data_IF_667488175588
#
_entry.id   IF_667488175588
#
_cell.length_a   1.000
_cell.length_b   1.000
_cell.length_c   1.000
_cell.angle_alpha   90.00
_cell.angle_beta   90.00
_cell.angle_gamma   90.00
#
_symmetry.space_group_name_H-M   'P 1'
#
loop_
_entity.id
_entity.type
_entity.pdbx_description
1 polymer ?
#
# COMPACT_ATOMS: atom_id res chain seq x y z
N UNK A 1 20.61 35.32 1.74
CA UNK A 1 20.47 34.27 1.33
C UNK A 1 19.64 33.24 2.12
N UNK A 2 18.18 33.32 1.73
CA UNK A 2 17.69 32.52 2.54
C UNK A 2 17.08 30.97 1.61
N UNK A 3 17.10 30.10 2.19
CA UNK A 3 17.06 28.87 2.32
C UNK A 3 15.66 27.92 2.42
N UNK A 4 15.01 28.32 0.93
CA UNK A 4 13.50 28.14 1.24
C UNK A 4 13.34 26.27 1.04
N UNK A 5 12.75 25.87 2.10
CA UNK A 5 12.24 24.53 2.24
C UNK A 5 11.29 23.98 1.22
N UNK A 6 11.78 22.66 0.33
CA UNK A 6 10.79 23.07 -0.78
C UNK A 6 10.22 21.50 0.18
N UNK A 7 8.93 21.91 0.16
CA UNK A 7 7.80 21.17 1.03
C UNK A 7 7.80 20.48 -0.57
N UNK A 8 8.02 19.02 -0.16
CA UNK A 8 7.38 17.73 -0.70
C UNK A 8 6.03 17.23 -0.93
N UNK A 9 4.90 17.90 -1.13
CA UNK A 9 3.72 16.63 -0.91
C UNK A 9 3.44 16.24 -1.80
N UNK A 10 3.80 14.68 -1.73
CA UNK A 10 3.29 13.66 -2.72
C UNK A 10 2.07 13.76 -2.38
N UNK A 11 1.30 14.29 -3.09
CA UNK A 11 -0.23 13.53 -3.29
C UNK A 11 -0.24 12.15 -4.06
N UNK A 12 0.68 11.28 -3.41
CA UNK A 12 -0.50 10.07 -2.91
C UNK A 12 -0.77 10.40 -1.33
N UNK A 13 -1.55 10.96 -0.80
CA UNK A 13 -2.08 10.46 0.16
C UNK A 13 -2.09 8.80 0.07
N UNK A 14 -0.90 8.56 0.43
CA UNK A 14 -0.34 6.99 1.09
C UNK A 14 -1.04 7.45 2.58
N UNK A 15 -2.25 7.48 2.55
CA UNK A 15 -3.18 6.61 3.06
C UNK A 15 -1.81 5.73 3.71
N UNK A 16 -1.32 5.06 4.28
CA UNK A 16 -0.32 3.89 4.55
C UNK A 16 -1.40 2.84 5.07
N UNK A 17 -1.96 2.42 4.11
CA UNK A 17 -2.85 0.81 3.99
C UNK A 17 -2.39 0.31 4.41
N UNK A 18 -3.03 -0.09 6.00
CA UNK A 18 -2.27 -0.88 6.57
C UNK A 18 -2.91 -2.29 5.52
N UNK A 19 -2.56 -3.45 6.70
CA UNK A 19 -3.27 -4.91 6.45
C UNK A 19 -4.43 -5.12 6.83
N UNK A 20 -5.42 -4.70 5.95
CA UNK A 20 -6.78 -4.71 5.97
C UNK A 20 -7.58 -6.03 5.59
N UNK A 21 -7.75 -6.68 6.57
CA UNK A 21 -9.41 -7.54 6.06
C UNK A 21 -10.67 -7.07 5.63
N UNK A 22 -10.53 -7.09 4.38
CA UNK A 22 -11.83 -6.28 3.62
C UNK A 22 -12.92 -8.11 4.06
N UNK A 23 -13.97 -7.29 4.94
CA UNK A 23 -14.92 -8.26 5.01
C UNK A 23 -16.31 -8.19 4.36
N UNK A 24 -16.49 -9.15 3.46
CA UNK A 24 -17.25 -8.40 2.36
C UNK A 24 -18.51 -8.96 3.01
N UNK A 25 -19.47 -7.82 2.79
CA UNK A 25 -20.77 -7.91 3.54
C UNK A 25 -21.54 -8.23 2.29
N UNK A 26 -21.13 -9.87 2.11
CA UNK A 26 -22.50 -10.38 1.44
C UNK A 26 -23.59 -10.93 2.62
N UNK A 27 -24.42 -9.86 2.55
CA UNK A 27 -26.02 -9.60 2.97
C UNK A 27 -26.67 -9.71 1.59
N UNK A 28 -27.22 -10.62 1.14
CA UNK A 28 -28.84 -10.89 0.41
C UNK A 28 -29.76 -9.83 1.50
N UNK A 29 -29.91 -8.35 1.28
CA UNK A 29 -31.08 -7.95 1.67
C UNK A 29 -32.08 -8.77 1.23
N UNK A 30 -32.88 -9.43 1.69
CA UNK A 30 -34.16 -9.69 1.69
C UNK A 30 -34.73 -8.14 1.51
N UNK A 31 -35.54 -8.14 0.24
CA UNK A 31 -36.43 -6.93 0.27
C UNK A 31 -37.48 -5.63 1.50
N UNK A 32 -37.36 -6.23 2.39
CA UNK A 32 -38.34 -5.84 3.43
C UNK A 32 -37.92 -5.07 4.78
N UNK A 33 -36.70 -4.82 4.24
CA UNK A 33 -36.30 -3.39 5.32
C UNK A 33 -35.57 -2.19 5.24
N UNK A 34 -35.73 -2.20 3.57
CA UNK A 34 -34.93 -0.66 2.80
C UNK A 34 -36.27 0.75 2.93
N UNK A 35 -36.14 0.90 4.47
CA UNK A 35 -36.42 2.23 4.70
C UNK A 35 -36.39 2.94 6.23
N UNK A 36 -35.08 2.54 6.46
CA UNK A 36 -34.75 3.13 7.56
C UNK A 36 -33.98 4.41 6.75
N UNK A 37 -34.43 6.09 6.98
CA UNK A 37 -33.75 6.98 6.36
C UNK A 37 -32.18 6.94 6.91
N UNK A 38 -31.09 7.17 5.89
CA UNK A 38 -30.26 7.38 6.28
C UNK A 38 -29.97 9.05 7.33
N UNK A 39 -30.36 8.77 8.52
CA UNK A 39 -29.85 10.59 8.95
C UNK A 39 -29.15 10.69 9.51
N UNK A 40 -27.93 11.72 9.57
CA UNK A 40 -26.95 12.04 9.71
C UNK A 40 -26.51 11.15 11.50
N UNK A 41 -27.61 11.22 12.28
CA UNK A 41 -27.39 10.81 13.93
C UNK A 41 -27.66 9.13 13.56
N UNK A 42 -27.80 8.31 12.60
CA UNK A 42 -27.94 7.18 12.01
C UNK A 42 -26.42 6.67 12.04
N UNK A 43 -25.90 7.31 11.22
CA UNK A 43 -24.54 7.28 10.64
C UNK A 43 -23.57 7.14 11.97
N UNK A 44 -23.68 8.54 12.46
CA UNK A 44 -23.23 8.29 14.31
C UNK A 44 -23.43 7.19 15.12
N UNK A 45 -24.31 6.84 15.04
CA UNK A 45 -24.64 5.45 15.99
C UNK A 45 -24.15 4.31 15.54
N UNK A 46 -24.11 4.40 14.07
CA UNK A 46 -23.72 2.93 13.13
C UNK A 46 -22.19 2.77 13.58
N UNK A 47 -21.61 3.95 13.74
CA UNK A 47 -19.57 4.01 13.42
C UNK A 47 -19.98 3.85 14.88
N UNK A 48 -19.96 4.81 15.62
CA UNK A 48 -20.20 4.09 17.57
C UNK A 48 -20.33 2.54 17.74
N UNK A 49 -21.24 2.22 17.40
CA UNK A 49 -21.73 0.27 17.32
C UNK A 49 -20.75 -0.54 16.99
N UNK A 50 -19.93 0.18 16.07
CA UNK A 50 -18.85 -0.85 15.33
C UNK A 50 -17.69 -0.52 16.42
N UNK A 51 -17.31 0.71 16.53
CA UNK A 51 -16.12 0.61 17.48
C UNK A 51 -16.50 -0.11 18.91
N UNK A 52 -17.83 0.30 19.24
CA UNK A 52 -18.05 -0.34 20.78
C UNK A 52 -17.63 -1.57 20.65
N UNK A 53 -18.21 -2.79 19.70
CA UNK A 53 -18.24 -3.92 19.16
C UNK A 53 -16.74 -4.63 19.08
N UNK A 54 -15.82 -3.67 17.93
CA UNK A 54 -14.36 -4.38 17.63
C UNK A 54 -13.29 -3.89 17.22
N UNK A 55 -13.37 -2.53 17.87
CA UNK A 55 -12.44 -2.24 18.37
C UNK A 55 -11.21 -2.48 19.71
N UNK A 56 -9.95 -3.06 18.90
CA UNK A 56 -8.60 -3.57 19.62
C UNK A 56 -8.74 -3.36 21.08
N UNK A 57 -8.57 -2.29 21.48
CA UNK A 57 -8.59 -1.46 22.76
C UNK A 57 -10.40 -1.60 23.87
N UNK A 58 -10.21 -2.57 24.60
CA UNK A 58 -11.80 -2.69 25.32
C UNK A 58 -11.69 -1.67 25.96
N UNK A 59 -10.80 -0.91 26.82
CA UNK A 59 -10.89 0.38 27.29
C UNK A 59 -11.05 1.56 26.42
N UNK A 60 -11.45 1.72 25.54
CA UNK A 60 -11.31 2.48 24.20
C UNK A 60 -10.11 4.54 25.28
N UNK A 61 -9.09 3.93 24.98
CA UNK A 61 -7.94 4.76 25.46
C UNK A 61 -8.97 5.43 26.86
N UNK A 62 -9.11 4.84 27.75
CA UNK A 62 -9.82 5.14 28.93
C UNK A 62 -10.58 6.54 28.72
N UNK A 63 -11.31 6.50 27.99
CA UNK A 63 -12.56 6.96 27.45
C UNK A 63 -13.87 6.26 27.70
N UNK A 64 -15.08 6.95 28.62
CA UNK A 64 -15.87 6.12 28.24
C UNK A 64 -17.08 6.22 27.38
N UNK A 65 -16.85 4.92 26.64
CA UNK A 65 -17.17 5.19 25.14
C UNK A 65 -19.11 5.04 25.24
N UNK A 66 -19.37 4.51 26.26
CA UNK A 66 -20.94 4.76 26.41
C UNK A 66 -21.56 6.48 26.81
N UNK A 67 -20.83 7.24 27.52
CA UNK A 67 -21.32 8.46 27.69
C UNK A 67 -20.80 9.32 26.39
N UNK A 68 -19.43 8.67 25.48
CA UNK A 68 -19.65 9.45 24.17
C UNK A 68 -20.82 9.02 23.07
N UNK A 69 -21.43 8.04 23.68
CA UNK A 69 -22.66 7.73 22.71
C UNK A 69 -23.94 8.61 22.36
N UNK A 70 -24.28 8.94 23.99
CA UNK A 70 -25.11 10.15 24.35
C UNK A 70 -24.69 11.54 23.99
N UNK A 71 -23.63 11.75 24.88
CA UNK A 71 -23.20 13.03 23.77
C UNK A 71 -23.09 13.54 22.66
N UNK A 72 -22.75 12.55 21.73
CA UNK A 72 -23.07 12.57 20.29
C UNK A 72 -24.39 12.58 19.57
N UNK A 73 -24.99 11.99 19.98
CA UNK A 73 -26.25 11.77 19.92
C UNK A 73 -27.43 12.25 20.05
N UNK A 74 -26.87 13.73 21.40
CA UNK A 74 -27.82 14.58 21.31
C UNK A 74 -27.49 15.87 20.72
N UNK A 75 -26.25 15.84 20.06
CA UNK A 75 -26.25 17.04 19.14
C UNK A 75 -27.03 17.20 18.16
N UNK A 76 -27.08 18.26 17.63
CA UNK A 76 -28.25 18.58 16.33
C UNK A 76 -27.21 17.81 14.76
N UNK A 77 -27.43 17.40 14.04
CA UNK A 77 -26.93 17.34 12.79
C UNK A 77 -27.94 18.02 11.43
N UNK A 78 -27.87 18.88 10.80
CA UNK A 78 -28.43 19.78 9.90
C UNK A 78 -27.81 19.08 8.58
N UNK A 79 -26.65 18.20 8.85
CA UNK A 79 -26.47 17.81 7.15
C UNK A 79 -25.22 16.56 7.64
N UNK A 80 -25.29 16.14 6.41
CA UNK A 80 -24.44 14.55 6.65
C UNK A 80 -22.60 14.88 7.18
N UNK A 81 -22.28 16.23 6.23
CA UNK A 81 -20.85 16.69 6.52
C UNK A 81 -20.79 16.84 7.82
N UNK A 82 -21.98 17.55 8.43
CA UNK A 82 -21.94 18.32 10.15
C UNK A 82 -22.13 16.78 10.97
N UNK A 83 -21.95 15.37 10.62
CA UNK A 83 -21.99 14.03 11.43
C UNK A 83 -20.57 13.39 10.75
N UNK A 84 -20.31 13.63 9.75
CA UNK A 84 -18.73 13.30 9.14
C UNK A 84 -17.83 13.87 10.21
N UNK A 85 -18.45 14.85 10.08
CA UNK A 85 -17.23 15.99 11.61
C UNK A 85 -17.39 15.38 13.15
N UNK A 86 -18.43 15.06 12.74
CA UNK A 86 -18.51 14.84 14.82
C UNK A 86 -18.22 13.07 14.85
N UNK A 87 -17.96 12.40 13.24
CA UNK A 87 -17.43 11.28 13.81
C UNK A 87 -16.36 11.11 13.82
N UNK A 88 -15.68 12.02 12.77
CA UNK A 88 -13.94 12.28 13.37
C UNK A 88 -13.57 12.14 14.12
N UNK A 89 -14.40 13.67 15.19
CA UNK A 89 -13.92 14.45 16.52
C UNK A 89 -14.21 13.00 17.34
N UNK A 90 -15.41 12.47 17.06
CA UNK A 90 -15.59 11.27 18.27
C UNK A 90 -14.44 10.14 18.03
N UNK A 91 -14.11 9.62 16.97
CA UNK A 91 -12.96 8.50 16.71
C UNK A 91 -11.32 9.25 16.88
N UNK A 92 -11.50 10.42 17.24
CA UNK A 92 -9.90 11.02 17.70
C UNK A 92 -10.19 10.91 19.15
N UNK A 93 -11.13 10.87 20.02
CA UNK A 93 -10.89 10.58 21.65
C UNK A 93 -10.07 8.99 21.65
N UNK A 94 -10.09 8.61 20.87
CA UNK A 94 -9.58 6.71 20.58
C UNK A 94 -8.15 6.95 21.08
N UNK A 95 -7.48 7.91 20.09
CA UNK A 95 -6.35 7.75 20.19
C UNK A 95 -5.34 7.16 19.08
N UNK A 96 -6.18 6.28 18.68
CA UNK A 96 -5.91 5.62 17.41
C UNK A 96 -5.82 6.25 16.04
N UNK A 97 -4.31 6.44 15.29
CA UNK A 97 -4.60 7.38 14.09
C UNK A 97 -5.39 6.30 13.17
N UNK A 98 -5.36 5.06 13.06
CA UNK A 98 -5.59 4.00 12.17
C UNK A 98 -7.06 3.59 12.14
N UNK A 99 -7.81 3.53 13.05
CA UNK A 99 -9.35 3.96 13.27
C UNK A 99 -9.52 5.16 12.98
N UNK A 100 -10.13 5.43 11.22
CA UNK A 100 -10.79 6.36 11.14
C UNK A 100 -12.13 6.36 9.76
N UNK A 101 -12.41 7.24 10.15
CA UNK A 101 -13.58 7.28 9.17
C UNK A 101 -13.03 7.94 7.42
N UNK A 102 -13.57 7.76 6.70
CA UNK A 102 -13.74 8.15 5.54
C UNK A 102 -15.42 8.23 4.83
N UNK A 103 -15.01 9.48 3.94
CA UNK A 103 -16.35 9.82 3.52
C UNK A 103 -16.56 9.16 2.25
N UNK A 104 -17.35 8.97 1.52
CA UNK A 104 -17.55 7.87 0.02
C UNK A 104 -16.46 8.09 -1.18
N UNK A 105 -16.12 9.31 -1.07
CA UNK A 105 -14.62 9.52 -2.05
C UNK A 105 -13.74 8.89 -1.42
N UNK A 106 -13.12 9.16 -0.20
CA UNK A 106 -12.39 8.53 0.58
C UNK A 106 -12.11 6.78 0.68
N UNK A 107 -13.04 6.71 0.67
CA UNK A 107 -13.71 5.02 0.63
C UNK A 107 -13.35 4.57 -0.81
N UNK A 108 -14.13 5.11 -1.77
CA UNK A 108 -13.84 4.56 -3.03
C UNK A 108 -12.58 4.63 -3.79
N UNK A 109 -11.43 5.91 -2.82
CA UNK A 109 -10.00 5.95 -3.41
C UNK A 109 -9.42 4.13 -3.05
N UNK A 110 -9.35 4.15 -1.54
CA UNK A 110 -9.03 2.97 -0.70
C UNK A 110 -9.68 2.16 -1.30
N UNK A 111 -10.70 1.47 -1.49
CA UNK A 111 -11.26 0.87 -2.80
C UNK A 111 -10.43 0.34 -3.82
N UNK A 112 -9.81 1.47 -4.48
CA UNK A 112 -9.39 1.47 -5.87
C UNK A 112 -7.75 0.72 -5.42
N UNK A 113 -7.11 1.58 -4.51
CA UNK A 113 -5.86 1.17 -3.97
C UNK A 113 -5.59 -0.16 -3.93
N UNK A 114 -6.69 -0.89 -3.03
CA UNK A 114 -6.42 -2.60 -2.79
C UNK A 114 -7.05 -3.09 -3.97
N UNK A 115 -7.91 -2.65 -5.02
CA UNK A 115 -7.84 -4.19 -6.30
C UNK A 115 -6.73 -4.05 -7.05
N UNK A 116 -5.96 -2.91 -6.77
CA UNK A 116 -4.76 -2.94 -8.02
C UNK A 116 -5.34 -2.99 -9.18
N UNK A 117 -6.68 -2.16 -9.02
CA UNK A 117 -7.30 -1.77 -10.49
C UNK A 117 -8.00 -0.22 -10.75
N UNK A 118 -7.78 0.63 -11.23
CA UNK A 118 -8.16 1.66 -11.44
C UNK A 118 -8.96 1.96 -13.05
N UNK A 119 -10.11 2.65 -13.16
CA UNK A 119 -10.70 3.16 -14.00
C UNK A 119 -10.50 4.78 -14.58
N UNK A 120 -9.77 4.83 -15.67
CA UNK A 120 -9.77 6.13 -15.79
C UNK A 120 -8.77 6.18 -17.38
N UNK A 121 -7.89 6.95 -17.63
CA UNK A 121 -6.82 7.27 -18.55
C UNK A 121 -5.69 6.89 -18.27
N UNK A 122 -5.22 6.58 -17.13
CA UNK A 122 -3.80 6.44 -16.51
C UNK A 122 -3.12 6.99 -16.31
N UNK A 123 -3.35 8.53 -15.90
CA UNK A 123 -2.27 9.28 -15.22
C UNK A 123 -1.96 9.71 -13.93
N UNK A 124 -0.55 9.58 -13.35
CA UNK A 124 -0.24 10.62 -12.49
C UNK A 124 0.00 11.86 -12.34
N UNK A 125 -1.34 12.61 -11.81
CA UNK A 125 -1.09 13.54 -11.15
C UNK A 125 -1.22 14.43 -10.38
N UNK A 126 -0.37 15.55 -10.33
CA UNK A 126 0.15 16.56 -8.82
C UNK A 126 -0.40 18.14 -9.34
N UNK A 127 -0.78 18.79 -7.88
CA UNK A 127 -1.05 20.26 -8.49
C UNK A 127 0.59 21.21 -7.78
N UNK A 128 0.86 21.77 -8.65
CA UNK A 128 2.04 22.81 -8.20
C UNK A 128 1.72 23.40 -6.86
N UNK A 129 2.60 23.61 -6.41
CA UNK A 129 2.19 24.28 -4.46
C UNK A 129 1.97 26.46 -5.21
N UNK A 130 2.85 26.20 -6.00
CA UNK A 130 2.69 27.73 -6.08
C UNK A 130 2.09 28.47 -7.50
N UNK A 131 1.89 27.52 -8.51
CA UNK A 131 1.20 27.92 -9.64
C UNK A 131 -0.35 27.43 -9.59
N UNK A 132 -0.41 26.49 -9.07
CA UNK A 132 -1.58 25.48 -9.05
C UNK A 132 -2.73 24.89 -10.24
N UNK A 133 -1.10 24.42 -10.90
CA UNK A 133 -1.02 24.12 -12.92
C UNK A 133 -1.12 22.50 -12.11
N UNK A 134 -2.05 21.88 -12.74
CA UNK A 134 -2.21 20.73 -12.93
C UNK A 134 -1.06 19.99 -13.86
N UNK A 135 0.05 18.93 -12.97
CA UNK A 135 0.89 18.55 -13.70
C UNK A 135 1.19 16.98 -13.95
N UNK A 136 1.28 16.36 -14.86
CA UNK A 136 1.54 14.97 -15.15
C UNK A 136 2.90 15.05 -14.30
N UNK A 137 3.06 13.61 -13.16
CA UNK A 137 3.85 12.95 -12.49
C UNK A 137 4.57 12.17 -13.71
N UNK A 138 3.68 11.01 -13.89
CA UNK A 138 4.09 10.17 -15.28
C UNK A 138 2.37 9.47 -15.45
N UNK A 139 2.71 8.67 -16.66
CA UNK A 139 1.79 8.13 -17.34
C UNK A 139 1.71 6.87 -16.63
N UNK A 140 1.14 6.13 -16.09
CA UNK A 140 1.25 4.49 -15.83
C UNK A 140 1.25 3.76 -17.37
N UNK A 141 2.13 3.16 -17.17
CA UNK A 141 2.97 2.27 -18.58
C UNK A 141 1.35 1.43 -18.82
N UNK A 142 1.15 0.93 -20.06
CA UNK A 142 0.26 -0.16 -20.93
C UNK A 142 -1.14 0.53 -20.60
N UNK A 143 -1.02 1.85 -19.79
CA UNK A 143 -2.70 2.99 -20.15
C UNK A 143 -2.97 3.69 -21.77
N UNK A 144 -4.28 4.32 -21.52
CA UNK A 144 -4.73 5.14 -22.41
C UNK A 144 -3.99 6.52 -22.88
N UNK A 145 -3.05 6.68 -21.53
CA UNK A 145 -2.56 7.77 -21.29
C UNK A 145 -1.19 7.65 -22.10
N UNK A 146 -0.32 6.35 -21.61
CA UNK A 146 0.61 5.98 -22.40
C UNK A 146 0.86 5.57 -23.64
N UNK A 147 -0.08 4.99 -24.21
CA UNK A 147 -0.07 4.76 -25.52
C UNK A 147 -0.33 6.02 -26.04
N UNK A 148 -0.96 7.24 -25.62
CA UNK A 148 -1.27 8.31 -26.39
C UNK A 148 0.08 9.68 -26.87
N UNK A 149 1.22 8.58 -25.78
CA UNK A 149 2.29 9.55 -25.51
C UNK A 149 2.35 10.41 -24.94
N UNK A 150 1.29 10.59 -23.86
CA UNK A 150 1.22 11.79 -22.43
C UNK A 150 2.70 11.41 -21.79
N UNK A 151 3.52 12.44 -21.20
CA UNK A 151 4.74 12.45 -20.49
C UNK A 151 4.73 12.86 -19.69
N UNK A 152 5.89 12.70 -18.83
CA UNK A 152 5.74 13.32 -17.23
C UNK A 152 6.02 15.09 -17.24
N UNK A 153 5.35 15.55 -16.77
CA UNK A 153 5.97 17.42 -16.77
C UNK A 153 4.92 17.95 -17.78
N UNK A 154 4.10 17.25 -18.36
CA UNK A 154 2.64 17.99 -19.13
C UNK A 154 1.77 18.54 -18.41
N UNK A 155 1.55 19.84 -18.71
CA UNK A 155 0.51 20.40 -17.97
C UNK A 155 -1.01 20.16 -18.65
N UNK A 156 -1.77 20.27 -17.71
CA UNK A 156 -3.09 19.50 -17.59
C UNK A 156 -3.57 21.20 -17.89
N UNK A 157 -4.19 21.67 -19.32
CA UNK A 157 -4.98 23.23 -18.85
C UNK A 157 -6.33 23.01 -19.24
N UNK A 158 -7.14 22.41 -20.02
CA UNK A 158 -8.26 21.78 -20.05
C UNK A 158 -8.60 20.49 -19.54
N UNK A 159 -10.04 20.09 -19.35
CA UNK A 159 -10.59 18.55 -18.93
C UNK A 159 -11.86 18.91 -19.57
N UNK A 160 -12.80 18.20 -21.09
CA UNK A 160 -13.29 18.20 -22.03
C UNK A 160 -13.98 19.61 -21.80
N UNK A 161 -13.09 20.47 -22.34
CA UNK A 161 -12.88 21.47 -22.61
C UNK A 161 -13.17 22.69 -21.39
N UNK A 162 -13.30 22.09 -20.19
CA UNK A 162 -13.59 22.79 -18.67
C UNK A 162 -11.98 23.67 -18.36
N UNK A 163 -11.90 24.62 -17.96
CA UNK A 163 -10.62 25.09 -17.56
C UNK A 163 -10.06 24.33 -16.37
N UNK A 164 -8.77 24.02 -16.60
CA UNK A 164 -8.23 23.43 -15.36
C UNK A 164 -7.19 24.65 -14.48
N UNK A 165 -7.72 25.60 -14.56
CA UNK A 165 -7.05 26.63 -14.23
C UNK A 165 -7.61 26.96 -12.76
N UNK A 166 -6.77 27.11 -11.65
CA UNK A 166 -7.41 26.93 -10.07
C UNK A 166 -7.83 25.54 -10.04
N UNK A 167 -8.38 24.96 -10.75
CA UNK A 167 -8.86 23.46 -10.22
C UNK A 167 -8.40 22.90 -9.66
N UNK A 168 -9.17 22.28 -8.35
CA UNK A 168 -9.18 21.55 -7.66
C UNK A 168 -8.51 20.28 -7.97
N UNK A 169 -6.87 19.49 -7.48
CA UNK A 169 -6.91 17.74 -7.62
C UNK A 169 -7.83 16.97 -7.82
N UNK A 170 -8.49 16.85 -6.88
CA UNK A 170 -9.72 15.96 -6.60
C UNK A 170 -10.78 16.17 -7.53
N UNK A 171 -11.08 17.50 -7.82
CA UNK A 171 -12.05 18.04 -8.94
C UNK A 171 -11.41 17.34 -10.23
N UNK A 172 -10.58 17.89 -10.65
CA UNK A 172 -9.93 17.02 -11.80
C UNK A 172 -9.83 15.94 -12.19
N UNK A 173 -9.48 14.89 -10.92
CA UNK A 173 -8.98 13.24 -11.22
C UNK A 173 -10.61 12.70 -11.49
N UNK A 174 -11.43 13.36 -10.77
CA UNK A 174 -13.12 12.76 -11.14
C UNK A 174 -13.69 12.89 -12.26
N UNK A 175 -13.32 14.63 -13.05
CA UNK A 175 -13.55 14.57 -14.63
C UNK A 175 -12.61 13.44 -15.23
N UNK A 176 -11.69 13.53 -15.23
CA UNK A 176 -10.63 12.56 -15.72
C UNK A 176 -11.39 10.68 -15.74
N UNK A 177 -11.86 10.65 -14.72
CA UNK A 177 -12.28 9.44 -14.49
C UNK A 177 -13.53 9.07 -14.80
N UNK A 178 -13.88 7.93 -15.35
CA UNK A 178 -15.59 7.87 -15.49
C UNK A 178 -15.70 6.66 -16.03
N UNK A 179 -16.83 6.03 -16.78
CA UNK A 179 -16.94 5.07 -16.70
C UNK A 179 -16.24 4.29 -18.12
N UNK A 180 -15.96 3.13 -17.95
CA UNK A 180 -14.68 2.37 -18.89
C UNK A 180 -15.71 2.64 -20.41
N UNK A 181 -14.76 2.55 -21.35
CA UNK A 181 -15.23 2.56 -22.63
C UNK A 181 -15.80 4.28 -23.36
N UNK A 182 -16.03 5.14 -22.15
CA UNK A 182 -16.82 6.50 -22.17
C UNK A 182 -15.10 7.34 -22.88
N UNK A 183 -14.88 8.61 -23.32
CA UNK A 183 -14.05 9.24 -23.29
C UNK A 183 -13.52 10.62 -22.55
N UNK A 184 -12.52 11.03 -22.72
CA UNK A 184 -11.94 12.15 -22.28
C UNK A 184 -11.24 13.11 -23.14
N UNK A 185 -11.64 14.50 -23.10
CA UNK A 185 -10.25 15.20 -23.72
C UNK A 185 -9.54 15.74 -23.42
N UNK A 186 -8.28 15.89 -22.92
CA UNK A 186 -7.29 16.66 -21.99
C UNK A 186 -6.54 17.45 -23.37
N UNK A 187 -6.62 18.83 -22.67
CA UNK A 187 -5.89 19.62 -23.38
C UNK A 187 -4.35 19.87 -23.01
N UNK A 188 -3.40 19.41 -23.15
CA UNK A 188 -2.07 19.68 -22.53
C UNK A 188 -1.41 20.35 -23.25
N UNK A 189 -0.71 21.76 -22.43
CA UNK A 189 0.66 22.10 -22.55
C UNK A 189 1.84 21.50 -22.37
N UNK A 190 3.00 21.28 -23.50
CA UNK A 190 4.16 20.91 -23.13
C UNK A 190 5.31 22.00 -23.45
N UNK A 191 5.93 22.30 -22.76
CA UNK A 191 6.58 23.78 -23.04
C UNK A 191 5.44 24.56 -23.87
N UNK A 192 5.81 25.35 -24.79
CA UNK A 192 5.27 26.11 -25.57
C UNK A 192 4.02 25.10 -26.46
N UNK A 193 3.55 24.56 -26.76
CA UNK A 193 3.16 23.91 -27.23
C UNK A 193 1.56 23.38 -26.86
N UNK A 194 0.60 23.49 -27.24
CA UNK A 194 -1.13 22.79 -26.80
C UNK A 194 -1.17 21.78 -27.71
N UNK A 195 -1.68 20.71 -26.79
CA UNK A 195 -1.72 19.21 -27.86
C UNK A 195 -3.37 18.47 -27.25
N UNK A 196 -4.17 18.27 -28.11
CA UNK A 196 -5.37 17.57 -27.41
C UNK A 196 -5.07 16.28 -27.47
N UNK A 197 -5.51 15.36 -26.48
CA UNK A 197 -5.61 14.05 -26.40
C UNK A 197 -7.53 13.80 -26.07
N UNK A 198 -7.98 12.43 -27.04
CA UNK A 198 -8.93 11.77 -26.90
C UNK A 198 -8.63 10.76 -26.47
N UNK A 199 -8.84 10.33 -25.18
CA UNK A 199 -8.37 9.27 -24.39
C UNK A 199 -9.92 8.65 -23.94
N UNK A 200 -9.66 7.33 -24.31
CA UNK A 200 -10.70 6.29 -24.03
C UNK A 200 -10.25 5.91 -22.33
N UNK A 201 -11.06 6.15 -21.55
CA UNK A 201 -11.21 5.26 -20.17
C UNK A 201 -11.17 4.19 -20.34
N UNK A 202 -10.50 3.74 -19.78
CA UNK A 202 -10.25 2.22 -19.58
C UNK A 202 -10.19 1.65 -17.71
N UNK A 203 -10.27 0.48 -17.69
CA UNK A 203 -9.53 -0.26 -16.43
C UNK A 203 -8.26 -0.81 -16.81
N UNK A 204 -7.57 -0.21 -15.90
CA UNK A 204 -5.73 -0.04 -15.68
C UNK A 204 -5.86 -0.44 -14.71
N UNK A 205 -4.90 -1.89 -14.78
CA UNK A 205 -4.12 -2.75 -14.15
C UNK A 205 -2.67 -1.54 -13.25
N UNK A 206 -2.67 -1.82 -12.25
CA UNK A 206 -1.75 -1.56 -11.26
C UNK A 206 -0.92 -2.63 -11.05
N UNK A 207 0.70 -2.55 -11.88
CA UNK A 207 0.97 -3.75 -11.65
C UNK A 207 2.10 -3.56 -10.16
N UNK A 208 1.79 -4.40 -8.90
CA UNK A 208 2.49 -4.22 -7.91
C UNK A 208 4.00 -4.93 -7.91
N UNK A 209 4.12 -5.39 -8.77
CA UNK A 209 4.96 -6.28 -8.80
C UNK A 209 6.34 -5.89 -10.05
N UNK A 210 7.63 -5.38 -9.98
CA UNK A 210 8.63 -5.54 -10.99
C UNK A 210 9.64 -6.07 -10.51
N UNK A 211 10.07 -7.27 -11.59
CA UNK A 211 11.14 -7.94 -11.71
C UNK A 211 11.93 -8.04 -13.03
N UNK A 212 12.99 -8.69 -12.77
CA UNK A 212 14.41 -8.89 -13.57
C UNK A 212 15.21 -9.18 -13.27
N UNK A 213 15.70 -10.23 -14.30
CA UNK A 213 17.14 -10.91 -14.40
C UNK A 213 18.04 -10.03 -13.97
N UNK A 214 19.10 -10.15 -13.12
CA UNK A 214 20.27 -9.17 -12.94
C UNK A 214 21.64 -10.26 -12.96
N UNK A 215 22.58 -9.87 -14.74
CA UNK A 215 23.52 -10.66 -14.84
C UNK A 215 24.74 -10.00 -13.61
N UNK A 216 25.24 -10.93 -13.02
CA UNK A 216 26.42 -10.50 -11.95
C UNK A 216 27.38 -11.63 -12.12
N UNK A 217 28.64 -11.27 -11.75
CA UNK A 217 29.56 -12.21 -11.78
C UNK A 217 29.53 -13.87 -11.04
N UNK A 218 27.81 -14.23 -10.80
CA UNK A 218 27.25 -15.44 -10.36
C UNK A 218 26.56 -16.25 -11.60
N UNK A 219 27.00 -17.30 -11.80
CA UNK A 219 26.82 -18.43 -12.76
C UNK A 219 25.38 -18.98 -12.74
N UNK A 220 24.48 -17.87 -12.94
CA UNK A 220 22.94 -17.99 -12.86
C UNK A 220 22.15 -17.03 -12.82
N UNK A 221 22.89 -15.47 -11.97
CA UNK A 221 22.50 -14.51 -11.57
C UNK A 221 21.91 -14.61 -10.66
N UNK A 222 21.14 -12.87 -10.38
CA UNK A 222 20.01 -12.99 -9.81
C UNK A 222 18.95 -12.65 -9.70
N UNK A 223 17.48 -13.34 -9.10
CA UNK A 223 16.67 -12.63 -9.56
C UNK A 223 15.89 -11.29 -8.33
N UNK A 224 15.83 -10.01 -9.00
CA UNK A 224 15.41 -9.13 -8.07
C UNK A 224 13.87 -9.01 -8.61
N UNK A 225 13.35 -8.82 -7.58
CA UNK A 225 11.78 -8.67 -7.57
C UNK A 225 11.46 -7.28 -6.69
N UNK A 226 10.89 -6.14 -6.62
CA UNK A 226 10.67 -5.24 -6.19
C UNK A 226 8.82 -5.31 -6.23
N UNK A 227 8.27 -5.81 -5.01
CA UNK A 227 6.56 -5.53 -4.31
C UNK A 227 6.78 -4.26 -3.85
N UNK A 228 5.92 -2.99 -4.73
CA UNK A 228 5.51 -1.91 -4.14
C UNK A 228 4.20 -1.54 -2.95
N UNK A 229 3.40 -2.73 -3.68
CA UNK A 229 2.23 -2.98 -2.83
C UNK A 229 1.43 -4.19 -2.76
N UNK A 230 0.70 -4.69 -1.73
CA UNK A 230 0.01 -5.85 -1.38
C UNK A 230 -0.99 -5.56 -1.80
N UNK A 231 -1.57 -5.29 -3.32
CA UNK A 231 -2.70 -5.45 -3.89
C UNK A 231 -3.33 -6.86 -4.15
N UNK A 232 -4.62 -6.69 -4.50
CA UNK A 232 -5.82 -8.21 -4.96
C UNK A 232 -4.48 -8.74 -5.96
N UNK A 233 -4.11 -8.31 -6.99
CA UNK A 233 -2.91 -9.01 -8.64
C UNK A 233 -1.23 -9.25 -8.04
N UNK A 234 -1.20 -8.92 -6.52
CA UNK A 234 0.05 -8.96 -6.16
C UNK A 234 0.82 -10.76 -6.13
N UNK A 235 -0.64 -11.79 -5.85
CA UNK A 235 0.05 -12.87 -5.51
C UNK A 235 0.27 -13.46 -6.71
N UNK A 236 -0.80 -12.84 -7.92
CA UNK A 236 -0.37 -13.47 -9.27
C UNK A 236 0.80 -13.23 -9.91
N UNK A 237 1.18 -11.65 -9.73
CA UNK A 237 2.29 -11.38 -10.49
C UNK A 237 3.63 -12.30 -9.63
N UNK A 238 3.80 -11.99 -8.15
CA UNK A 238 4.52 -12.39 -7.45
C UNK A 238 4.78 -14.28 -8.02
N UNK A 239 3.90 -14.33 -8.10
CA UNK A 239 4.22 -15.91 -8.73
C UNK A 239 4.93 -16.62 -10.19
N UNK A 240 4.25 -15.45 -11.14
CA UNK A 240 4.54 -15.09 -12.02
C UNK A 240 6.19 -14.74 -12.48
N UNK A 241 6.50 -13.22 -11.96
CA UNK A 241 7.59 -13.35 -11.21
C UNK A 241 8.69 -14.17 -10.99
N UNK A 242 8.34 -15.04 -10.01
CA UNK A 242 9.58 -16.23 -9.42
C UNK A 242 9.63 -17.22 -10.58
N UNK A 243 8.54 -17.62 -11.10
CA UNK A 243 7.93 -18.74 -12.47
C UNK A 243 9.41 -18.55 -13.80
N UNK A 244 9.36 -17.18 -14.23
CA UNK A 244 10.17 -16.60 -15.20
C UNK A 244 11.37 -16.63 -14.76
N UNK A 245 11.46 -16.23 -13.10
CA UNK A 245 13.19 -16.34 -13.25
C UNK A 245 13.26 -17.44 -12.79
N UNK A 246 12.82 -18.04 -12.40
CA UNK A 246 13.29 -19.81 -12.31
C UNK A 246 13.71 -20.33 -13.56
N UNK A 247 13.09 -20.34 -14.79
CA UNK A 247 13.03 -20.82 -16.16
C UNK A 247 14.59 -19.65 -16.42
N UNK A 248 14.77 -18.66 -15.80
CA UNK A 248 15.96 -18.26 -16.43
C UNK A 248 17.06 -18.70 -15.35
N UNK A 249 16.95 -19.62 -14.49
CA UNK A 249 17.77 -20.41 -13.66
C UNK A 249 18.59 -19.51 -12.44
N UNK A 250 18.49 -18.24 -12.21
CA UNK A 250 18.64 -17.05 -11.27
C UNK A 250 19.38 -18.01 -10.08
N UNK A 251 20.33 -18.16 -9.47
CA UNK A 251 21.03 -18.53 -8.72
C UNK A 251 20.41 -18.33 -6.99
N UNK A 252 19.71 -17.19 -6.98
CA UNK A 252 19.06 -16.91 -5.71
C UNK A 252 17.95 -15.28 -5.87
N UNK A 253 17.54 -14.73 -4.75
CA UNK A 253 16.79 -13.66 -5.31
C UNK A 253 17.20 -12.45 -4.09
N UNK A 254 16.82 -11.45 -4.74
CA UNK A 254 16.98 -10.38 -3.83
C UNK A 254 15.14 -9.71 -3.86
N UNK A 255 14.72 -9.43 -2.60
CA UNK A 255 12.35 -9.31 -2.83
C UNK A 255 13.19 -7.65 -1.84
N UNK A 256 12.38 -6.78 -2.48
CA UNK A 256 12.47 -5.41 -2.15
C UNK A 256 10.92 -4.48 -1.83
N UNK A 257 11.20 -4.69 -0.57
CA UNK A 257 10.02 -4.43 0.02
C UNK A 257 10.28 -2.98 0.66
N UNK A 258 10.87 -1.94 0.30
CA UNK A 258 11.70 -0.60 0.34
C UNK A 258 10.68 0.53 -0.16
N UNK A 259 9.81 1.23 1.14
CA UNK A 259 8.60 2.03 0.79
C UNK A 259 7.77 1.37 0.44
N UNK A 260 7.33 0.30 0.69
CA UNK A 260 6.00 -0.47 0.69
C UNK A 260 5.39 -0.19 1.71
N UNK A 261 4.46 0.40 1.98
CA UNK A 261 2.99 0.73 3.13
C UNK A 261 2.24 -0.62 3.17
N UNK A 262 2.47 -1.61 2.24
CA UNK A 262 1.40 -3.08 3.17
C UNK A 262 0.32 -2.61 2.04
N UNK A 263 -0.44 -3.15 3.13
CA UNK A 263 -1.92 -3.68 1.53
C UNK A 263 -2.77 -4.84 2.48
N UNK A 264 -3.56 -5.71 1.22
CA UNK A 264 -4.12 -6.60 2.09
C UNK A 264 -3.57 -7.52 2.90
N UNK A 265 -4.00 -7.79 4.04
CA UNK A 265 -3.25 -8.68 4.82
C UNK A 265 -3.18 -10.79 4.44
N UNK A 266 -4.27 -11.24 3.49
CA UNK A 266 -3.86 -12.25 3.16
C UNK A 266 -3.23 -12.54 2.20
N UNK A 267 -3.10 -11.10 1.03
CA UNK A 267 -2.22 -11.48 0.46
C UNK A 267 -0.60 -10.96 0.72
N UNK A 268 -0.35 -10.92 2.01
CA UNK A 268 0.75 -11.23 2.36
C UNK A 268 1.36 -12.12 2.67
N UNK A 269 0.30 -13.29 3.03
CA UNK A 269 0.39 -14.52 3.77
C UNK A 269 0.19 -15.35 2.80
N UNK A 270 -0.53 -15.21 1.46
CA UNK A 270 -0.38 -15.97 -0.20
C UNK A 270 1.37 -16.17 -0.68
N UNK A 271 2.05 -14.56 -0.56
CA UNK A 271 3.03 -13.86 -0.70
C UNK A 271 4.35 -15.08 0.25
N UNK A 272 4.06 -15.07 1.14
CA UNK A 272 4.77 -15.56 2.57
C UNK A 272 5.13 -17.17 2.12
N UNK A 273 3.89 -17.95 1.66
CA UNK A 273 3.87 -19.20 1.25
C UNK A 273 4.46 -19.59 0.19
N UNK A 274 4.85 -18.70 -0.59
CA UNK A 274 5.49 -18.71 -2.09
C UNK A 274 7.19 -19.01 -1.70
N UNK A 275 7.52 -18.29 -0.39
CA UNK A 275 8.84 -18.41 -0.40
C UNK A 275 9.11 -19.30 0.90
N UNK A 276 8.01 -19.99 1.96
CA UNK A 276 8.33 -20.45 2.89
C UNK A 276 7.61 -22.05 2.61
N UNK A 277 8.12 -22.73 2.81
CA UNK A 277 7.43 -24.68 2.84
C UNK A 277 7.27 -25.21 3.87
N UNK A 278 7.76 -24.50 5.10
CA UNK A 278 7.21 -24.43 6.65
C UNK A 278 7.18 -23.51 7.85
N UNK A 279 6.86 -23.78 9.05
CA UNK A 279 6.92 -22.59 9.80
C UNK A 279 5.64 -21.64 9.81
N UNK A 280 5.62 -20.82 10.91
CA UNK A 280 4.36 -19.87 10.93
C UNK A 280 4.87 -18.46 10.19
N UNK A 281 3.45 -18.00 9.54
CA UNK A 281 3.82 -16.89 9.16
C UNK A 281 3.53 -15.45 10.00
N UNK A 282 2.22 -15.42 11.12
CA UNK A 282 1.49 -14.32 11.48
C UNK A 282 1.16 -15.25 12.76
N UNK A 283 0.01 -14.36 13.74
CA UNK A 283 -0.24 -14.40 14.59
C UNK A 283 -1.02 -13.13 14.63
N UNK A 284 -2.50 -12.77 14.93
CA UNK A 284 -3.18 -12.00 15.35
C UNK A 284 -4.20 -12.37 16.66
N UNK A 285 -3.83 -11.15 17.52
CA UNK A 285 -4.63 -11.08 18.58
C UNK A 285 -5.33 -10.40 19.03
N UNK A 286 -6.62 -10.52 19.33
CA UNK A 286 -7.98 -9.51 19.39
C UNK A 286 -7.94 -9.21 20.86
N UNK A 287 -9.21 -8.41 21.09
CA UNK A 287 -9.53 -7.79 22.46
C UNK A 287 -10.01 -8.89 23.47
N UNK A 288 -10.09 -9.90 22.91
CA UNK A 288 -10.67 -11.09 23.75
C UNK A 288 -9.83 -12.11 24.20
N UNK A 289 -8.29 -11.94 23.45
CA UNK A 289 -7.01 -12.48 23.38
C UNK A 289 -6.87 -13.71 22.54
N UNK A 290 -7.98 -13.90 22.24
CA UNK A 290 -8.36 -14.77 21.28
C UNK A 290 -6.97 -14.89 19.55
N UNK A 291 -6.29 -15.73 19.42
CA UNK A 291 -5.25 -15.96 18.35
C UNK A 291 -5.76 -16.74 17.28
N UNK A 292 -5.58 -16.37 16.17
CA UNK A 292 -5.44 -16.60 14.94
C UNK A 292 -3.90 -16.91 14.44
N UNK A 293 -4.07 -18.00 13.59
CA UNK A 293 -1.91 -18.40 13.11
C UNK A 293 -2.43 -18.78 12.01
N UNK A 294 -1.58 -17.82 11.03
CA UNK A 294 -1.22 -18.37 9.52
C UNK A 294 -0.14 -19.06 10.04
N UNK A 295 -0.06 -20.46 8.95
CA UNK A 295 1.54 -21.24 8.72
C UNK A 295 1.56 -21.18 7.14
N UNK A 296 2.62 -21.61 6.50
CA UNK A 296 3.22 -21.86 5.27
C UNK A 296 2.35 -23.27 5.20
N UNK A 297 2.19 -23.76 4.01
CA UNK A 297 1.42 -24.68 3.21
C UNK A 297 2.21 -25.75 2.30
N UNK A 298 3.64 -25.71 2.23
CA UNK A 298 4.20 -26.78 1.41
C UNK A 298 3.98 -26.77 0.18
N UNK A 299 3.78 -25.38 -0.15
CA UNK A 299 4.00 -25.04 -1.68
C UNK A 299 4.85 -23.87 -1.88
N UNK A 300 5.94 -23.34 -0.81
CA UNK A 300 7.23 -22.60 -2.13
C UNK A 300 7.52 -23.05 -3.01
N UNK A 301 7.74 -21.53 -4.00
CA UNK A 301 8.03 -22.13 -5.26
C UNK A 301 9.74 -22.29 -5.80
N UNK A 302 10.29 -21.45 -4.21
CA UNK A 302 11.57 -21.84 -4.62
C UNK A 302 11.86 -22.16 -2.97
N UNK A 303 13.37 -22.92 -3.36
CA UNK A 303 14.27 -23.02 -1.78
C UNK A 303 15.67 -22.13 -1.93
N UNK A 304 15.74 -21.45 -2.79
CA UNK A 304 17.09 -20.90 -3.60
C UNK A 304 17.44 -19.46 -2.53
N UNK A 305 18.78 -19.24 -2.24
CA UNK A 305 18.60 -18.12 -1.10
C UNK A 305 18.47 -16.69 -1.32
N UNK A 306 17.75 -16.25 -0.34
CA UNK A 306 16.55 -14.78 -0.38
C UNK A 306 17.34 -13.77 0.43
N UNK A 307 17.28 -12.90 0.03
CA UNK A 307 17.81 -11.28 0.79
C UNK A 307 16.35 -10.54 0.62
N UNK A 308 15.85 -10.22 1.64
CA UNK A 308 15.28 -8.99 1.85
C UNK A 308 15.29 -7.66 2.51
N UNK A 309 15.11 -6.49 1.36
CA UNK A 309 15.57 -4.91 1.55
C UNK A 309 14.31 -4.27 2.35
N UNK A 310 14.86 -3.76 3.64
CA UNK A 310 13.57 -3.26 4.24
C UNK A 310 13.88 -2.29 4.35
N UNK A 311 12.98 -0.90 4.48
CA UNK A 311 13.18 0.30 5.11
C UNK A 311 12.17 1.04 6.26
N UNK A 312 11.97 2.06 6.22
CA UNK A 312 11.35 2.83 7.41
C UNK A 312 10.00 3.02 6.87
N UNK A 313 9.75 3.02 5.18
CA UNK A 313 9.05 2.67 4.54
C UNK A 313 7.85 1.96 4.48
N UNK A 314 8.83 0.16 4.71
CA UNK A 314 7.90 -0.73 5.09
C UNK A 314 7.13 -0.63 5.58
N UNK A 315 5.94 -1.12 6.04
CA UNK A 315 4.80 -0.98 6.71
C UNK A 315 3.80 -2.37 6.71
N UNK A 316 3.71 -2.56 8.21
CA UNK A 316 2.23 -3.20 7.91
C UNK A 316 2.59 -5.14 7.22
N UNK A 317 1.25 -5.18 6.12
CA UNK A 317 2.01 -6.78 5.31
C UNK A 317 2.91 -6.53 4.84
N UNK A 318 4.08 -5.46 4.27
CA UNK A 318 5.66 -5.66 4.59
C UNK A 318 6.40 -6.10 5.61
N UNK A 319 5.89 -5.82 7.27
CA UNK A 319 6.49 -6.20 8.50
C UNK A 319 6.17 -7.39 8.17
N UNK A 320 4.99 -8.17 8.12
CA UNK A 320 4.12 -9.43 8.20
C UNK A 320 5.31 -10.15 7.40
N UNK A 321 5.22 -9.99 6.05
CA UNK A 321 5.97 -10.74 5.38
C UNK A 321 7.55 -10.51 5.93
N UNK A 322 8.62 -9.52 5.70
CA UNK A 322 10.42 -9.70 5.91
C UNK A 322 10.05 -10.54 7.90
N UNK A 323 8.90 -10.10 8.77
CA UNK A 323 9.25 -10.94 10.17
C UNK A 323 8.71 -12.12 9.82
N UNK A 324 7.74 -12.63 9.40
CA UNK A 324 7.99 -14.04 8.87
C UNK A 324 9.18 -14.66 8.22
N UNK A 325 9.73 -14.33 6.84
CA UNK A 325 11.19 -14.54 6.50
C UNK A 325 12.06 -14.93 7.25
N UNK A 326 12.33 -13.90 8.36
CA UNK A 326 13.30 -13.58 9.49
C UNK A 326 13.52 -14.45 10.24
N UNK A 327 12.05 -14.46 11.27
CA UNK A 327 11.91 -15.52 12.06
C UNK A 327 12.19 -17.20 11.84
N UNK A 328 11.57 -17.58 10.48
CA UNK A 328 11.97 -18.62 9.93
C UNK A 328 13.07 -18.74 8.96
N UNK A 329 14.25 -18.05 9.99
CA UNK A 329 15.55 -17.68 8.98
C UNK A 329 15.66 -17.66 7.36
N UNK A 330 14.52 -17.92 6.51
CA UNK A 330 14.52 -17.91 5.40
C UNK A 330 15.19 -17.23 4.51
N UNK A 331 15.28 -15.36 4.85
CA UNK A 331 15.62 -14.59 4.12
C UNK A 331 16.42 -14.13 5.31
N UNK A 332 17.82 -13.14 4.54
CA UNK A 332 18.85 -12.46 6.02
C UNK A 332 17.63 -10.97 5.08
N UNK A 333 17.20 -10.22 6.21
CA UNK A 333 17.04 -8.14 5.78
C UNK A 333 18.15 -7.76 5.90
N UNK A 334 17.99 -6.52 5.03
CA UNK A 334 19.14 -5.75 4.96
C UNK A 334 18.59 -4.40 4.59
N UNK A 335 19.24 -3.31 5.60
CA UNK A 335 18.16 -1.99 4.77
C UNK A 335 18.27 -0.83 6.10
N UNK A 336 17.09 -0.08 6.68
CA UNK A 336 17.14 -0.20 8.22
C UNK A 336 15.63 -0.46 8.57
N UNK A 337 15.53 -0.33 9.75
CA UNK A 337 14.86 -0.60 10.89
C UNK A 337 12.83 -0.04 10.15
N UNK A 338 11.89 -1.39 9.91
CA UNK A 338 10.60 -0.83 9.40
C UNK A 338 9.59 0.08 10.27
N UNK A 339 8.60 0.57 9.58
CA UNK A 339 7.82 1.39 10.33
C UNK A 339 7.19 1.12 11.87
N UNK A 340 6.59 0.08 12.22
CA UNK A 340 5.83 -0.55 12.96
C UNK A 340 4.71 -0.20 13.40
N UNK A 341 4.11 -0.62 11.71
CA UNK A 341 2.46 -0.68 12.37
C UNK A 341 2.13 -1.91 11.73
N UNK A 342 1.99 -2.38 13.52
CA UNK A 342 1.56 -3.90 13.91
C UNK A 342 0.22 -4.06 14.06
N UNK A 343 -0.60 -3.26 13.48
CA UNK A 343 -1.95 -3.30 14.00
C UNK A 343 -3.16 -3.71 12.95
N UNK A 344 -4.16 -4.55 12.73
CA UNK A 344 -5.11 -5.40 11.93
C UNK A 344 -6.50 -4.41 11.68
N UNK A 345 -6.50 -3.79 10.81
CA UNK A 345 -7.63 -3.27 10.08
C UNK A 345 -8.76 -3.58 9.33
N UNK A 346 -10.16 -3.81 10.30
CA UNK A 346 -11.19 -4.12 9.46
C UNK A 346 -11.84 -3.02 8.83
N UNK A 347 -11.97 -3.05 7.40
CA UNK A 347 -12.58 -1.92 6.70
C UNK A 347 -13.95 -2.62 6.24
N UNK A 348 -14.90 -1.98 6.67
CA UNK A 348 -16.12 -1.98 6.38
C UNK A 348 -17.19 -0.09 5.36
N UNK A 349 -18.02 -0.90 4.43
CA UNK A 349 -18.72 -0.07 3.84
C UNK A 349 -19.84 0.48 5.39
N UNK A 350 -20.24 1.73 4.81
CA UNK A 350 -21.36 1.88 5.57
C UNK A 350 -22.43 2.20 4.98
N UNK A 351 -23.83 2.44 6.18
CA UNK A 351 -25.35 2.78 4.88
C UNK A 351 -25.30 4.13 3.43
N UNK A 352 -24.49 5.23 3.81
CA UNK A 352 -24.40 6.31 2.91
C UNK A 352 -23.04 5.76 1.99
N UNK A 353 -22.24 4.86 1.48
CA UNK A 353 -21.41 4.51 0.43
C UNK A 353 -20.23 5.49 1.46
N UNK A 354 -20.27 6.24 2.25
CA UNK A 354 -19.15 5.98 3.47
C UNK A 354 -17.95 4.78 3.79
N UNK A 355 -17.14 4.82 4.53
CA UNK A 355 -16.23 3.69 5.08
C UNK A 355 -15.54 3.73 6.41
N UNK A 356 -15.65 2.98 7.15
CA UNK A 356 -14.81 2.67 8.59
C UNK A 356 -13.81 1.38 8.50
N UNK A 357 -12.53 2.31 8.74
CA UNK A 357 -11.27 1.67 9.39
C UNK A 357 -11.35 1.31 10.23
N UNK A 358 -11.10 0.03 10.91
CA UNK A 358 -11.49 0.08 12.53
C UNK A 358 -10.18 -1.06 12.89
N UNK A 359 -9.21 -0.58 14.20
CA UNK A 359 -8.73 -1.41 14.60
C UNK A 359 -8.85 -2.47 15.58
N UNK A 360 -8.95 -3.82 15.00
CA UNK A 360 -9.85 -5.24 15.60
C UNK A 360 -8.44 -6.17 16.39
N UNK A 361 -7.13 -6.14 15.78
CA UNK A 361 -6.45 -6.97 16.66
C UNK A 361 -4.93 -5.87 16.30
N UNK A 362 -4.15 -7.00 16.64
CA UNK A 362 -2.40 -6.82 17.05
C UNK A 362 -1.40 -7.85 16.12
N UNK A 363 -1.09 -7.81 15.30
CA UNK A 363 0.12 -8.61 15.07
C UNK A 363 1.46 -9.33 15.29
N UNK A 364 1.56 -10.31 15.49
CA UNK A 364 2.91 -11.29 15.87
C UNK A 364 3.20 -11.58 15.22
N UNK A 365 4.89 -11.49 15.26
CA UNK A 365 5.45 -12.60 14.12
C UNK A 365 5.88 -13.75 14.72
N UNK A 366 6.62 -14.47 13.98
CA UNK A 366 6.05 -16.05 14.32
C UNK A 366 7.12 -16.02 15.88
N UNK A 367 8.47 -15.55 15.67
CA UNK A 367 8.88 -15.48 17.49
C UNK A 367 7.81 -14.81 18.46
N UNK A 368 6.84 -14.17 18.20
CA UNK A 368 5.53 -13.88 19.30
C UNK A 368 6.11 -11.78 19.10
N UNK A 369 6.77 -11.46 18.77
CA UNK A 369 7.61 -10.22 18.65
C UNK A 369 6.17 -8.93 18.13
N UNK A 370 5.88 -8.30 18.90
CA UNK A 370 4.95 -7.21 18.52
C UNK A 370 5.46 -6.38 17.60
N UNK A 371 4.66 -5.96 16.29
CA UNK A 371 5.48 -4.94 15.57
C UNK A 371 5.03 -3.46 15.90
N UNK A 372 4.12 -3.31 16.55
CA UNK A 372 3.21 -2.25 16.30
C UNK A 372 4.39 -1.19 17.74
N UNK A 373 4.36 0.11 17.18
CA UNK A 373 5.89 1.38 17.63
C UNK A 373 6.92 0.52 17.63
N UNK A 374 7.64 -1.19 17.38
CA UNK A 374 8.84 -1.27 17.28
C UNK A 374 9.17 -1.79 16.23
N UNK A 375 8.64 -1.88 14.85
CA UNK A 375 8.89 -2.69 13.74
C UNK A 375 10.05 -3.69 13.56
N UNK A 376 10.56 -4.02 12.62
CA UNK A 376 11.40 -5.06 12.68
C UNK A 376 12.57 -4.38 12.07
N UNK A 377 13.84 -4.70 12.75
CA UNK A 377 14.99 -4.29 12.61
C UNK A 377 15.71 -5.33 11.93
N UNK A 378 16.33 -4.94 10.84
CA UNK A 378 17.31 -5.87 9.60
C UNK A 378 18.22 -6.39 10.30
N UNK A 379 18.76 -7.66 9.70
CA UNK A 379 19.79 -8.36 10.10
C UNK A 379 21.30 -7.41 9.94
N UNK A 380 21.05 -6.42 8.81
CA UNK A 380 22.25 -6.03 8.46
C UNK A 380 21.95 -4.55 8.42
N UNK A 381 22.73 -3.31 9.21
CA UNK A 381 22.17 -1.97 8.93
C UNK A 381 22.59 -1.58 7.67
N UNK A 382 21.96 -0.79 7.36
CA UNK A 382 22.85 -0.02 6.25
C UNK A 382 21.77 1.20 5.82
N UNK A 383 22.49 2.28 6.50
CA UNK A 383 21.64 3.57 5.97
C UNK A 383 22.12 4.66 5.60
N UNK A 384 21.17 4.89 4.26
CA UNK A 384 21.81 5.96 3.29
C UNK A 384 21.55 7.61 3.99
N UNK A 385 22.26 8.22 3.96
CA UNK A 385 23.05 9.33 3.84
C UNK A 385 21.72 10.16 2.89
N UNK A 386 20.87 11.45 3.33
CA UNK A 386 20.15 12.53 2.83
C UNK A 386 19.70 12.79 1.23
N UNK A 387 21.59 12.44 0.98
CA UNK A 387 21.69 13.27 -0.56
C UNK A 387 21.74 11.31 -1.44
N UNK A 388 22.37 10.80 -0.73
CA UNK A 388 21.76 9.25 -1.72
C UNK A 388 20.35 9.11 -1.44
N UNK A 389 19.92 9.11 -0.38
CA UNK A 389 18.37 8.93 -0.70
C UNK A 389 17.43 9.69 -1.39
N UNK A 390 17.76 11.38 -1.34
CA UNK A 390 17.47 12.03 -2.39
C UNK A 390 18.09 11.67 -4.23
N UNK A 391 19.15 11.01 -4.23
CA UNK A 391 19.58 10.38 -5.79
C UNK A 391 18.65 9.55 -6.18
N UNK A 392 18.77 8.23 -5.18
CA UNK A 392 17.24 6.87 -5.69
C UNK A 392 16.32 7.84 -6.02
N UNK A 393 16.17 8.92 -5.38
CA UNK A 393 14.34 9.38 -5.30
C UNK A 393 14.11 10.00 -6.69
N UNK A 394 15.57 10.73 -6.92
CA UNK A 394 15.49 11.25 -8.12
C UNK A 394 14.96 10.97 -9.93
N UNK A 395 16.12 9.48 -9.31
CA UNK A 395 16.27 8.90 -10.64
C UNK A 395 16.57 7.19 -10.12
N UNK A 396 15.53 6.87 -10.68
CA UNK A 396 14.93 5.54 -9.92
C UNK A 396 15.34 4.26 -10.71
N UNK A 397 16.06 4.12 -12.12
CA UNK A 397 16.55 3.65 -12.62
C UNK A 397 17.66 2.84 -11.71
N UNK A 398 18.36 3.39 -10.98
CA UNK A 398 19.41 3.17 -9.84
C UNK A 398 18.98 2.05 -9.08
N UNK A 399 17.42 2.05 -8.77
CA UNK A 399 17.40 0.93 -7.24
C UNK A 399 17.08 -0.49 -7.75
N UNK A 400 17.80 -1.13 -7.36
CA UNK A 400 17.92 -2.10 -7.50
C UNK A 400 19.34 -2.69 -8.27
N UNK A 401 20.24 -1.92 -8.53
CA UNK A 401 21.62 -1.67 -8.92
C UNK A 401 22.74 -1.41 -8.16
N UNK A 402 23.92 -1.93 -8.33
CA UNK A 402 25.35 -1.48 -7.61
C UNK A 402 25.01 -0.03 -7.11
N UNK A 403 24.48 0.85 -7.95
CA UNK A 403 24.65 1.98 -7.74
C UNK A 403 23.62 2.43 -6.01
N UNK A 404 22.67 1.62 -5.56
CA UNK A 404 22.07 1.58 -4.38
C UNK A 404 22.63 0.47 -3.85
N UNK A 405 23.40 1.61 -2.34
CA UNK A 405 24.27 0.46 -1.73
C UNK A 405 23.67 0.00 -0.53
N UNK A 406 22.38 -0.19 -0.64
CA UNK A 406 21.79 -1.46 0.45
C UNK A 406 21.39 -2.54 -0.64
N UNK A 407 21.50 -2.20 -1.84
CA UNK A 407 21.02 -3.45 -2.73
C UNK A 407 22.14 -4.43 -3.09
N UNK A 408 23.43 -3.13 -3.26
CA UNK A 408 24.54 -3.68 -3.30
C UNK A 408 25.09 -4.58 -1.95
N UNK A 409 24.57 -4.14 -0.78
CA UNK A 409 25.30 -4.99 0.11
C UNK A 409 24.56 -5.98 0.65
N UNK A 410 22.87 -6.35 -0.39
CA UNK A 410 22.16 -7.39 -0.68
C UNK A 410 22.96 -8.31 -1.32
N UNK A 411 23.30 -8.08 -2.60
CA UNK A 411 23.68 -8.71 -3.41
C UNK A 411 24.64 -9.28 -2.86
N UNK A 412 26.28 -9.02 -1.91
CA UNK A 412 27.40 -9.44 -1.35
C UNK A 412 26.71 -10.64 -0.16
N UNK A 413 25.57 -10.32 0.54
CA UNK A 413 25.21 -11.27 1.69
C UNK A 413 24.88 -12.56 0.45
N UNK A 414 23.65 -11.98 -0.15
CA UNK A 414 23.36 -13.34 -1.15
C UNK A 414 24.18 -13.91 -1.88
N UNK A 415 25.18 -13.94 -2.50
CA UNK A 415 26.27 -14.25 -3.05
C UNK A 415 27.33 -15.13 -2.05
N UNK A 416 27.75 -14.79 -0.63
CA UNK A 416 28.23 -15.06 0.09
C UNK A 416 27.48 -16.79 0.46
N UNK A 417 25.93 -16.31 0.97
CA UNK A 417 24.62 -17.76 0.68
C UNK A 417 25.30 -18.40 -0.07
N UNK A 418 24.70 -17.95 -1.76
CA UNK A 418 25.12 -19.17 -2.49
C UNK A 418 26.51 -20.06 -2.38
N UNK A 419 27.32 -19.13 -1.97
CA UNK A 419 28.80 -19.89 -2.02
C UNK A 419 28.21 -20.74 -0.95
N UNK A 420 27.84 -20.35 0.21
CA UNK A 420 27.98 -21.42 1.36
C UNK A 420 27.16 -22.66 0.84
N UNK A 421 25.89 -22.88 0.11
CA UNK A 421 25.59 -23.54 -0.03
C UNK A 421 25.82 -24.65 -1.15
N UNK A 422 27.26 -24.28 -1.91
CA UNK A 422 27.77 -25.19 -2.82
C UNK A 422 28.20 -26.31 -2.40
N UNK A 423 28.36 -27.47 -2.27
CA UNK A 423 29.09 -28.62 -1.54
C UNK A 423 30.41 -28.46 -1.38
N UNK A 424 31.46 -28.56 -0.83
CA UNK A 424 32.76 -28.03 -0.85
C UNK A 424 33.33 -29.65 -2.07
N UNK A 425 33.93 -29.69 -2.95
CA UNK A 425 34.66 -30.38 -3.91
C UNK A 425 35.18 -31.23 -2.54
N UNK A 426 35.13 -32.62 -2.86
CA UNK A 426 36.07 -33.54 -2.18
C UNK A 426 37.67 -33.33 -2.53
N UNK A 427 38.46 -32.86 -1.38
CA UNK A 427 39.55 -32.81 -1.21
C UNK A 427 40.65 -33.78 -2.06
N UNK A 428 40.60 -34.20 -2.97
CA UNK A 428 41.49 -35.17 -3.85
C UNK A 428 42.48 -35.61 -3.24
#
# INVERSE_FOLDING_TARGET
>A
MAVTKRGLVLASTAIAVSAVTITGAGIHLSQGQAFFQESPKGLVDEVWQIIDRTYVDGTFNKVDWKATRTEYLNKPYASKEEAYKAVREMLKKLGDPYTRFMDPQEFKNMQIDTSGELTGVGIQLTADEKTKKLTVIAPIEDSPAFAAGILSKDIIIQIDGQSAEGMELNKAVSLIRGTPGTSVKLTIQRGDKQMEYQLKRAKIEIHPVRSSYRKDEMQGGVGYIRLVQFSANAPAEMKNAIQKLEKQNVSGYILDLRSNPGGLLFTSIEIARMWLKDGAIVSTVDRQGEQDRERANNRSLTDKPLVVLVDGGSASASEILSGALQDNKRATLVGTKTFGKGLVQSVRGLGDGSGLAVTIAKYLTPNGRDINKHGIDPDVEIKLSDDQRQALSKDRDKIGTPADLQYAKALEILTQRIKAQQPTAPKS
#
